data_IF_644315658251
#
_entry.id   IF_644315658251
#
_cell.length_a   1.000
_cell.length_b   1.000
_cell.length_c   1.000
_cell.angle_alpha   90.00
_cell.angle_beta   90.00
_cell.angle_gamma   90.00
#
_symmetry.space_group_name_H-M   'P 1'
#
loop_
_entity.id
_entity.type
_entity.pdbx_description
1 polymer ?
#
# COMPACT_ATOMS: atom_id res chain seq x y z
N UNK A 1 -26.60 -22.04 18.78
CA UNK A 1 -25.48 -22.71 19.04
C UNK A 1 -24.69 -22.89 17.50
N UNK A 2 -24.19 -21.40 17.33
CA UNK A 2 -23.52 -21.88 16.17
C UNK A 2 -22.00 -22.21 16.43
N UNK A 3 -21.83 -23.37 15.56
CA UNK A 3 -20.51 -23.74 15.48
C UNK A 3 -19.70 -22.66 14.94
N UNK A 4 -18.78 -22.12 15.70
CA UNK A 4 -18.01 -20.97 14.86
C UNK A 4 -16.70 -22.20 14.66
N UNK A 5 -16.71 -22.43 13.38
CA UNK A 5 -15.33 -23.21 12.59
C UNK A 5 -14.02 -22.51 12.93
N UNK A 6 -13.38 -23.14 13.81
CA UNK A 6 -12.15 -22.82 14.18
C UNK A 6 -11.01 -22.98 12.80
N UNK A 7 -10.83 -22.17 12.01
CA UNK A 7 -9.80 -21.62 10.99
C UNK A 7 -8.85 -21.70 11.45
N UNK A 8 -8.16 -22.57 11.93
CA UNK A 8 -6.42 -22.23 12.03
C UNK A 8 -5.63 -21.50 10.90
N UNK A 9 -5.78 -20.12 11.73
CA UNK A 9 -5.07 -19.21 10.48
C UNK A 9 -3.38 -19.25 10.50
N UNK A 10 -2.80 -19.32 9.41
CA UNK A 10 -1.42 -19.91 9.63
C UNK A 10 -0.81 -18.66 10.07
N UNK A 11 -1.34 -17.41 10.67
CA UNK A 11 -0.33 -16.75 11.54
C UNK A 11 -1.03 -14.94 11.42
N UNK A 12 -0.68 -14.19 11.86
CA UNK A 12 -0.91 -12.54 12.06
C UNK A 12 -0.34 -11.55 11.20
N UNK A 13 -1.15 -11.24 10.16
CA UNK A 13 -0.58 -10.28 9.33
C UNK A 13 -0.88 -8.70 9.49
N UNK A 14 0.31 -8.13 9.50
CA UNK A 14 0.05 -6.54 9.78
C UNK A 14 0.33 -5.83 8.67
N UNK A 15 -0.91 -5.36 8.15
CA UNK A 15 0.06 -4.46 6.69
C UNK A 15 -0.80 -2.52 7.01
N UNK A 16 0.34 -1.93 6.76
CA UNK A 16 -0.12 -0.38 6.46
C UNK A 16 -0.04 0.22 5.40
N UNK A 17 -0.94 1.30 4.83
CA UNK A 17 -0.66 2.17 4.41
C UNK A 17 -1.14 3.49 4.58
N UNK A 18 -0.02 4.61 3.84
CA UNK A 18 -0.47 5.91 4.12
C UNK A 18 -1.44 6.75 3.66
N UNK A 19 -2.48 7.27 4.24
CA UNK A 19 -3.32 8.15 3.70
C UNK A 19 -2.54 9.73 2.64
N UNK A 20 -1.93 9.25 2.08
CA UNK A 20 -1.39 10.43 1.09
C UNK A 20 -2.15 11.12 -0.18
N UNK A 21 -3.30 10.97 0.07
CA UNK A 21 -4.41 11.26 -1.43
C UNK A 21 -4.76 9.87 -1.80
N UNK A 22 -5.98 10.00 -2.74
CA UNK A 22 -6.14 8.79 -3.42
C UNK A 22 -5.61 8.14 -4.05
N UNK A 23 -6.07 6.61 -3.78
CA UNK A 23 -5.64 5.33 -4.37
C UNK A 23 -5.30 5.08 -5.94
N UNK A 24 -4.34 4.97 -6.56
CA UNK A 24 -4.08 4.20 -7.94
C UNK A 24 -3.75 3.05 -8.15
N UNK A 25 -3.86 2.66 -9.56
CA UNK A 25 -4.15 1.45 -10.22
C UNK A 25 -2.53 0.40 -9.96
N UNK A 26 -1.78 1.43 -9.31
CA UNK A 26 -0.33 0.83 -8.89
C UNK A 26 -0.56 0.19 -7.77
N UNK A 27 -1.35 1.28 -6.36
CA UNK A 27 -1.98 0.43 -5.19
C UNK A 27 -2.36 -0.64 -5.20
N UNK A 28 -3.80 -0.87 -5.89
CA UNK A 28 -4.01 -2.34 -6.07
C UNK A 28 -3.92 -3.19 -6.52
N UNK A 29 -3.25 -3.16 -7.21
CA UNK A 29 -2.46 -4.14 -7.84
C UNK A 29 -0.85 -4.48 -6.96
N UNK A 30 -0.69 -3.82 -6.59
CA UNK A 30 0.55 -3.65 -5.89
C UNK A 30 0.57 -4.14 -4.41
N UNK A 31 -0.54 -4.26 -3.90
CA UNK A 31 -0.88 -4.51 -2.19
C UNK A 31 -2.37 -5.15 -1.98
N UNK A 32 -2.99 -4.25 -2.54
CA UNK A 32 -4.62 -4.51 -2.13
C UNK A 32 -5.57 -5.78 -2.51
N UNK A 33 -5.07 -6.04 -3.74
CA UNK A 33 -5.39 -7.55 -4.29
C UNK A 33 -4.62 -8.42 -3.31
N UNK A 34 -3.24 -8.04 -2.98
CA UNK A 34 -2.84 -9.37 -2.09
C UNK A 34 -3.38 -9.44 -0.72
N UNK A 35 -4.28 -8.47 -0.05
CA UNK A 35 -4.61 -7.95 0.95
C UNK A 35 -5.55 -8.76 0.98
N UNK A 36 -6.66 -8.79 -0.08
CA UNK A 36 -8.25 -9.11 -0.29
C UNK A 36 -7.98 -10.94 -0.52
N UNK A 37 -6.60 -11.58 -1.12
CA UNK A 37 -6.44 -12.58 -0.61
C UNK A 37 -5.93 -13.20 0.57
N UNK A 38 -4.90 -12.84 1.12
CA UNK A 38 -4.35 -12.98 2.15
C UNK A 38 -5.63 -13.26 3.47
N UNK A 39 -6.35 -12.10 3.53
CA UNK A 39 -7.90 -12.35 4.48
C UNK A 39 -8.57 -13.83 4.82
N UNK A 40 -8.04 -14.70 3.59
CA UNK A 40 -8.77 -16.24 3.71
C UNK A 40 -8.12 -16.94 4.66
N UNK A 41 -6.45 -16.78 4.49
CA UNK A 41 -6.31 -18.06 5.20
C UNK A 41 -5.45 -17.24 6.40
N UNK A 42 -5.15 -15.72 7.02
CA UNK A 42 -4.27 -15.45 7.66
C UNK A 42 -5.20 -14.66 8.66
N UNK A 43 -5.20 -13.82 9.79
CA UNK A 43 -5.78 -12.92 10.98
C UNK A 43 -4.96 -11.76 10.16
N UNK A 44 -5.72 -11.13 9.30
CA UNK A 44 -5.31 -10.04 8.99
C UNK A 44 -5.69 -8.75 9.65
N UNK A 45 -4.95 -7.82 9.64
CA UNK A 45 -5.04 -6.19 10.75
C UNK A 45 -3.94 -4.93 9.74
N UNK A 46 -5.05 -4.06 9.40
CA UNK A 46 -4.83 -3.65 7.88
C UNK A 46 -5.28 -2.06 8.27
N UNK A 47 -4.07 -1.14 8.48
CA UNK A 47 -3.67 -0.19 9.14
C UNK A 47 -3.93 0.95 8.02
N UNK A 48 -4.80 2.35 8.50
CA UNK A 48 -4.57 3.80 7.83
C UNK A 48 -3.58 4.06 8.57
N UNK A 49 -2.12 3.99 8.27
CA UNK A 49 -1.27 5.10 9.35
C UNK A 49 -1.23 6.38 8.87
N UNK A 50 -1.77 7.01 9.56
CA UNK A 50 -1.71 8.29 9.66
C UNK A 50 -0.72 8.91 10.66
N UNK A 51 -0.29 8.45 11.26
CA UNK A 51 1.01 8.96 12.14
C UNK A 51 2.28 9.29 11.23
N UNK A 52 2.23 7.73 10.50
CA UNK A 52 3.25 7.46 9.36
C UNK A 52 3.55 8.45 8.31
N UNK A 53 2.37 9.37 7.94
CA UNK A 53 2.14 10.38 6.68
C UNK A 53 2.69 11.57 7.15
N UNK A 54 2.61 11.82 8.71
CA UNK A 54 3.25 13.07 9.06
C UNK A 54 4.95 13.00 8.80
N UNK A 55 5.09 11.96 8.93
CA UNK A 55 6.89 12.06 8.41
C UNK A 55 7.61 12.81 7.02
N UNK A 56 6.55 12.93 6.64
CA UNK A 56 6.81 13.61 4.72
C UNK A 56 6.17 14.34 4.68
N UNK A 57 5.49 15.19 5.39
CA UNK A 57 4.30 16.12 4.82
C UNK A 57 5.26 17.36 5.50
N UNK A 58 4.97 18.69 4.37
CA UNK A 58 5.62 19.39 4.95
C UNK A 58 4.48 20.49 5.14
N UNK A 59 3.70 20.92 5.03
CA UNK A 59 2.81 21.69 5.52
C UNK A 59 1.66 21.66 6.34
N UNK A 60 1.10 22.55 6.97
CA UNK A 60 0.08 22.30 8.02
C UNK A 60 -1.51 22.27 6.58
N UNK A 61 -1.58 22.39 5.58
CA UNK A 61 -2.58 22.29 4.41
C UNK A 61 -2.69 20.89 4.11
N UNK A 62 -1.57 19.99 4.21
CA UNK A 62 -0.84 18.59 3.73
C UNK A 62 -2.00 17.55 5.20
N UNK A 63 -1.35 18.27 5.97
CA UNK A 63 -2.25 17.76 7.43
C UNK A 63 -3.89 17.72 7.21
N UNK A 64 -3.89 18.23 7.03
CA UNK A 64 -5.55 18.84 6.69
C UNK A 64 -6.50 17.59 5.65
N UNK A 65 -6.03 17.35 4.75
CA UNK A 65 -6.39 16.38 3.83
C UNK A 65 -5.79 14.94 4.39
N UNK A 66 -5.43 14.39 5.25
CA UNK A 66 -5.10 12.95 6.01
C UNK A 66 -6.69 12.52 6.40
N UNK A 67 -7.37 12.97 7.33
CA UNK A 67 -9.10 12.78 7.19
C UNK A 67 -9.73 12.41 6.03
N UNK A 68 -10.19 13.00 5.11
CA UNK A 68 -10.35 12.54 3.92
C UNK A 68 -9.77 12.07 3.23
N UNK A 69 -8.66 11.72 3.29
CA UNK A 69 -7.82 10.87 2.49
C UNK A 69 -8.28 9.68 2.75
N UNK A 70 -8.00 9.32 4.35
CA UNK A 70 -8.39 8.01 5.30
C UNK A 70 -9.73 7.48 4.93
N UNK A 71 -10.72 8.30 4.82
CA UNK A 71 -12.18 7.82 4.52
C UNK A 71 -12.05 7.45 3.24
N UNK A 72 -11.30 8.11 2.35
CA UNK A 72 -11.57 7.56 0.79
C UNK A 72 -10.60 6.38 0.31
N UNK A 73 -9.18 6.29 1.29
CA UNK A 73 -8.53 5.17 1.21
C UNK A 73 -9.38 3.73 1.55
N UNK A 74 -10.18 4.15 2.65
CA UNK A 74 -11.33 2.89 3.02
C UNK A 74 -12.21 2.48 1.96
N UNK A 75 -13.08 3.41 1.88
CA UNK A 75 -14.12 3.12 0.83
C UNK A 75 -13.13 2.72 -0.44
N UNK A 76 -12.25 2.28 -0.99
CA UNK A 76 -11.27 1.29 -1.97
C UNK A 76 -10.77 0.69 -1.36
N UNK A 77 -10.69 0.16 0.19
CA UNK A 77 -10.25 -1.50 0.29
C UNK A 77 -11.70 -1.90 0.56
N UNK A 78 -12.48 -1.61 1.05
CA UNK A 78 -13.93 -2.26 1.30
C UNK A 78 -14.19 -2.40 -0.11
N UNK A 79 -14.36 -1.80 -1.37
CA UNK A 79 -14.49 -2.19 -2.27
C UNK A 79 -14.09 -2.79 -3.22
N UNK A 80 -12.52 -2.93 -3.11
CA UNK A 80 -11.56 -3.89 -3.89
C UNK A 80 -11.95 -5.16 -2.76
N UNK A 81 -12.09 -5.36 -1.86
CA UNK A 81 -13.38 -6.67 -1.63
C UNK A 81 -11.97 -7.01 -0.01
N UNK A 82 -11.60 -6.12 0.83
CA UNK A 82 -11.38 -6.13 2.23
C UNK A 82 -12.90 -6.35 3.14
N UNK A 83 -13.16 -7.56 3.68
CA UNK A 83 -14.10 -7.37 4.71
C UNK A 83 -14.14 -7.31 6.09
N UNK A 84 -14.23 -6.44 6.44
CA UNK A 84 -13.96 -5.94 7.94
C UNK A 84 -14.30 -6.96 8.90
N UNK A 85 -15.45 -8.29 8.47
CA UNK A 85 -15.99 -9.24 9.50
C UNK A 85 -14.43 -10.31 9.51
N UNK A 86 -13.51 -10.47 8.46
CA UNK A 86 -12.72 -11.30 8.47
C UNK A 86 -10.84 -10.78 8.93
N UNK A 87 -11.15 -9.24 8.99
CA UNK A 87 -9.85 -8.67 8.84
C UNK A 87 -10.13 -7.22 10.26
N UNK A 88 -9.12 -6.94 10.76
CA UNK A 88 -9.11 -5.51 11.93
C UNK A 88 -8.80 -4.32 10.84
N UNK A 89 -9.63 -3.44 10.15
CA UNK A 89 -9.50 -2.42 9.62
C UNK A 89 -9.79 -1.23 10.76
N UNK A 90 -8.33 -0.59 10.65
CA UNK A 90 -8.65 1.11 11.82
C UNK A 90 -7.31 1.83 11.16
N UNK A 91 -7.54 3.05 12.00
CA UNK A 91 -6.65 4.06 11.79
C UNK A 91 -5.54 3.83 12.78
N UNK A 92 -4.23 3.92 12.95
CA UNK A 92 -3.27 4.41 13.56
C UNK A 92 -3.50 5.25 14.59
N UNK A 93 -3.84 6.01 14.45
CA UNK A 93 -3.91 7.24 15.76
C UNK A 93 -4.96 6.79 16.92
N UNK A 94 -6.40 5.65 16.19
CA UNK A 94 -7.06 5.72 16.92
C UNK A 94 -6.22 4.46 18.11
N UNK A 95 -5.16 3.49 18.10
CA UNK A 95 -4.53 3.04 19.06
C UNK A 95 -3.07 3.99 19.86
N UNK A 96 -3.64 4.25 20.30
CA UNK A 96 -2.38 5.22 21.11
C UNK A 96 -1.29 4.79 21.72
N UNK A 97 -1.77 3.24 21.94
CA UNK A 97 -0.56 2.30 22.70
C UNK A 97 0.71 2.35 21.33
N UNK A 98 0.78 2.24 20.77
CA UNK A 98 1.92 2.48 19.09
C UNK A 98 2.84 3.16 19.87
N UNK A 99 2.02 4.73 20.00
CA UNK A 99 3.29 5.60 20.41
C UNK A 99 4.28 5.30 21.59
N UNK A 100 3.49 4.32 22.24
CA UNK A 100 3.94 4.34 24.18
C UNK A 100 5.10 3.18 23.62
N UNK A 101 5.01 2.29 22.57
CA UNK A 101 5.51 1.03 22.26
C UNK A 101 6.63 2.00 21.54
N UNK A 102 6.48 2.78 20.53
CA UNK A 102 7.69 3.28 19.73
C UNK A 102 8.65 4.37 20.85
N UNK A 103 8.01 4.94 21.80
CA UNK A 103 8.77 5.19 23.03
C UNK A 103 9.55 4.46 23.29
N UNK A 104 9.06 3.33 23.75
CA UNK A 104 9.82 2.29 24.76
C UNK A 104 11.17 1.54 23.56
N UNK A 105 10.52 1.62 22.68
CA UNK A 105 11.58 0.97 21.38
C UNK A 105 12.86 2.02 21.13
N UNK A 106 12.64 2.94 21.15
CA UNK A 106 13.25 3.59 21.09
C UNK A 106 14.23 4.25 21.81
N UNK A 107 14.02 4.02 23.17
CA UNK A 107 15.18 3.88 24.19
C UNK A 107 16.20 2.79 23.92
N UNK A 108 15.76 1.99 23.55
CA UNK A 108 16.62 0.54 23.11
C UNK A 108 16.97 0.24 21.38
N UNK A 109 17.18 1.07 20.80
CA UNK A 109 17.46 1.13 19.44
C UNK A 109 18.81 1.99 19.09
N UNK A 110 19.91 1.61 18.23
CA UNK A 110 20.85 2.49 18.34
C UNK A 110 20.78 2.93 16.95
N UNK A 111 21.02 4.91 17.37
CA UNK A 111 20.98 5.76 15.99
C UNK A 111 21.17 5.55 14.82
N UNK A 112 22.81 4.50 14.84
CA UNK A 112 23.49 4.35 13.71
C UNK A 112 22.78 2.81 12.65
N UNK A 113 21.66 1.93 13.51
CA UNK A 113 20.95 1.22 12.92
C UNK A 113 20.05 1.70 11.93
N UNK A 114 19.54 3.15 12.13
CA UNK A 114 18.09 3.85 11.90
C UNK A 114 18.96 4.35 10.45
N UNK A 115 19.98 5.14 10.46
CA UNK A 115 21.18 5.89 9.47
C UNK A 115 21.33 5.06 8.37
N UNK A 116 21.61 4.11 8.80
CA UNK A 116 22.47 2.67 7.47
C UNK A 116 21.05 2.76 6.76
N UNK A 117 20.00 2.54 7.43
CA UNK A 117 19.04 1.86 6.38
C UNK A 117 19.00 2.74 4.42
N UNK A 118 19.18 1.99 3.53
CA UNK A 118 19.18 2.50 2.21
C UNK A 118 17.99 3.33 2.11
N UNK A 119 17.09 3.19 2.00
CA UNK A 119 15.88 3.97 2.01
C UNK A 119 15.46 5.80 2.92
N UNK A 120 16.27 5.43 3.86
CA UNK A 120 16.17 6.65 4.79
C UNK A 120 17.54 7.38 3.75
N UNK A 121 18.06 7.29 3.15
CA UNK A 121 19.60 7.99 3.01
C UNK A 121 18.77 8.47 1.35
N UNK A 122 18.09 7.83 1.07
CA UNK A 122 17.48 8.29 -0.50
C UNK A 122 16.18 9.15 -0.44
N UNK A 123 15.80 8.69 0.84
CA UNK A 123 14.41 10.11 1.12
C UNK A 123 14.91 11.13 1.72
N UNK A 124 16.49 11.22 2.44
CA UNK A 124 16.99 12.54 2.89
C UNK A 124 17.37 13.18 1.48
N UNK A 125 17.73 12.71 0.43
CA UNK A 125 18.06 12.51 -0.70
C UNK A 125 17.24 13.72 -1.90
N UNK A 126 15.99 13.05 -1.84
CA UNK A 126 14.67 13.40 -2.40
C UNK A 126 14.46 14.52 -1.95
N UNK A 127 14.27 15.15 -0.61
CA UNK A 127 13.87 16.11 0.64
C UNK A 127 14.66 16.95 0.21
N UNK A 128 15.85 16.38 -0.41
CA UNK A 128 17.14 17.98 -0.88
C UNK A 128 17.72 18.46 0.44
N UNK A 129 17.56 17.52 1.47
CA UNK A 129 17.91 17.84 3.13
C UNK A 129 19.26 16.89 3.73
N UNK A 130 19.45 17.38 4.14
CA UNK A 130 21.12 16.78 4.98
C UNK A 130 20.42 15.90 6.12
N UNK A 131 21.47 14.81 6.45
CA UNK A 131 21.18 14.10 7.97
C UNK A 131 20.60 14.73 9.47
N UNK A 132 21.54 15.97 9.47
CA UNK A 132 21.41 17.06 10.56
C UNK A 132 20.32 18.00 10.18
N UNK A 133 19.23 17.70 9.16
CA UNK A 133 18.19 19.04 9.13
C UNK A 133 17.14 18.35 8.81
N UNK A 134 16.73 17.03 8.50
CA UNK A 134 15.82 16.09 8.74
C UNK A 134 15.04 15.92 9.83
N UNK A 135 13.69 15.84 9.57
CA UNK A 135 13.08 15.69 11.19
C UNK A 135 13.31 14.26 11.60
N UNK A 136 13.46 13.95 13.36
CA UNK A 136 13.36 13.29 14.31
C UNK A 136 12.65 12.01 13.66
N UNK A 137 10.79 12.35 13.32
CA UNK A 137 10.36 11.48 12.35
C UNK A 137 10.45 10.82 11.54
N UNK A 138 11.43 11.31 10.29
CA UNK A 138 12.30 10.55 9.14
C UNK A 138 13.14 9.67 9.67
N UNK A 139 13.73 10.43 10.65
CA UNK A 139 14.55 9.28 11.62
C UNK A 139 14.37 7.86 12.30
N UNK A 140 13.53 8.45 13.03
CA UNK A 140 12.31 7.35 14.01
C UNK A 140 11.69 6.12 13.24
N UNK A 141 11.00 6.81 11.80
CA UNK A 141 9.56 6.11 11.35
C UNK A 141 10.31 4.75 11.34
N UNK A 142 11.51 3.87 11.20
CA UNK A 142 11.48 2.71 11.39
C UNK A 142 11.03 1.85 12.84
N UNK A 143 11.51 2.53 13.77
CA UNK A 143 11.18 2.07 15.01
C UNK A 143 9.66 2.23 15.45
N UNK A 144 8.96 3.05 14.50
CA UNK A 144 7.64 3.30 14.83
C UNK A 144 6.87 1.86 13.69
N UNK A 145 7.37 1.44 12.95
CA UNK A 145 6.71 0.90 11.51
C UNK A 145 7.23 -0.55 12.78
N UNK A 146 7.88 -0.77 13.37
CA UNK A 146 7.86 -1.87 14.15
C UNK A 146 7.79 -2.09 15.33
N UNK A 147 7.06 -0.81 15.76
CA UNK A 147 5.71 -0.73 16.84
C UNK A 147 4.51 -1.31 16.20
N UNK A 148 3.98 -0.87 15.06
CA UNK A 148 2.79 -1.04 14.43
C UNK A 148 3.33 -2.78 14.63
N UNK A 149 3.97 -3.21 13.80
CA UNK A 149 3.99 -4.45 13.89
C UNK A 149 3.87 -5.36 14.79
N UNK A 150 4.81 -5.26 15.88
CA UNK A 150 4.76 -6.68 16.84
C UNK A 150 3.78 -6.00 17.65
N UNK A 151 3.31 -4.84 18.18
CA UNK A 151 1.58 -4.22 18.93
C UNK A 151 0.70 -5.52 18.73
N UNK A 152 0.46 -6.10 18.02
CA UNK A 152 -0.12 -7.07 17.53
C UNK A 152 0.16 -7.96 17.49
N UNK A 153 1.88 -8.29 17.75
CA UNK A 153 2.22 -9.90 17.52
C UNK A 153 2.22 -10.26 16.55
N UNK A 154 2.38 -9.43 15.43
CA UNK A 154 2.45 -9.90 13.90
C UNK A 154 3.47 -10.82 13.68
N UNK A 155 3.53 -11.74 12.92
CA UNK A 155 4.32 -12.54 12.62
C UNK A 155 5.00 -12.90 10.98
N UNK A 156 4.16 -12.38 10.03
CA UNK A 156 4.22 -11.94 8.79
C UNK A 156 3.85 -10.89 8.44
N UNK A 157 4.55 -10.33 7.30
CA UNK A 157 4.26 -8.73 7.06
C UNK A 157 4.31 -8.90 5.00
N UNK A 158 3.19 -8.66 4.86
CA UNK A 158 3.32 -8.47 2.78
C UNK A 158 3.76 -7.17 2.55
N UNK A 159 5.15 -7.33 1.95
CA UNK A 159 5.84 -6.05 1.53
C UNK A 159 6.25 -6.08 0.05
N UNK A 160 6.61 -5.30 -0.72
CA UNK A 160 7.61 -5.50 -1.77
C UNK A 160 8.93 -5.62 -1.65
N UNK A 161 9.86 -6.22 -2.60
CA UNK A 161 11.55 -6.17 -2.07
C UNK A 161 12.27 -4.83 -1.32
N UNK A 162 11.72 -3.85 -1.72
CA UNK A 162 11.99 -2.48 -1.38
C UNK A 162 11.98 -2.22 0.29
N UNK A 163 10.78 -3.43 0.33
CA UNK A 163 10.24 -3.18 2.34
C UNK A 163 11.44 -3.91 3.07
N UNK A 164 11.94 -5.03 2.49
CA UNK A 164 12.46 -6.04 3.13
C UNK A 164 13.96 -5.58 4.08
N UNK A 165 14.49 -4.34 3.87
CA UNK A 165 15.46 -3.86 4.95
C UNK A 165 15.06 -3.36 6.01
N UNK A 166 13.19 -2.90 6.00
CA UNK A 166 13.31 -2.46 7.03
C UNK A 166 12.28 -3.67 7.74
N UNK A 167 12.03 -4.33 7.56
CA UNK A 167 11.39 -5.92 8.46
C UNK A 167 12.71 -6.69 8.72
N UNK A 168 13.81 -6.71 8.28
CA UNK A 168 15.24 -6.74 8.67
C UNK A 168 15.65 -6.14 10.33
N UNK A 169 15.27 -4.50 10.27
CA UNK A 169 15.62 -4.23 10.78
C UNK A 169 14.81 -4.05 12.22
N UNK A 170 13.77 -4.43 11.88
CA UNK A 170 12.33 -5.22 13.00
C UNK A 170 12.47 -6.36 13.54
N UNK A 171 13.39 -7.03 13.16
CA UNK A 171 13.69 -8.18 13.53
C UNK A 171 14.90 -8.05 14.12
N UNK A 172 15.93 -7.03 14.18
CA UNK A 172 17.01 -6.95 14.93
C UNK A 172 16.42 -5.76 16.09
N UNK A 173 15.37 -4.91 16.32
CA UNK A 173 14.82 -4.69 17.18
C UNK A 173 14.29 -5.36 18.25
N UNK A 174 13.27 -5.93 17.58
CA UNK A 174 12.61 -7.43 18.35
C UNK A 174 13.86 -8.12 18.81
N UNK A 175 14.69 -8.50 18.34
CA UNK A 175 16.02 -9.57 18.97
C UNK A 175 16.46 -8.81 20.34
N UNK A 176 16.58 -7.58 20.34
CA UNK A 176 16.95 -6.79 20.92
C UNK A 176 16.40 -6.67 22.14
N UNK A 177 15.55 -6.27 21.93
CA UNK A 177 14.04 -6.09 22.91
C UNK A 177 14.05 -7.51 23.91
N UNK A 178 13.74 -8.65 23.34
CA UNK A 178 13.87 -9.84 23.81
C UNK A 178 14.90 -10.46 24.81
N UNK A 179 15.85 -9.92 24.03
CA UNK A 179 17.71 -10.27 24.86
C UNK A 179 17.42 -9.91 26.40
N UNK A 180 16.83 -8.12 26.16
CA UNK A 180 17.06 -7.02 27.23
C UNK A 180 16.08 -7.59 28.37
N UNK A 181 14.74 -7.82 28.16
CA UNK A 181 13.61 -8.20 29.25
C UNK A 181 12.75 -9.56 28.69
N UNK A 182 13.47 -10.24 28.33
CA UNK A 182 12.68 -11.73 28.37
C UNK A 182 11.66 -12.00 26.70
N UNK A 183 11.71 -13.08 26.57
CA UNK A 183 10.83 -13.23 25.15
C UNK A 183 9.70 -12.77 25.36
N UNK A 184 9.10 -12.14 24.44
CA UNK A 184 8.04 -10.90 24.39
C UNK A 184 6.78 -11.15 22.96
N UNK A 185 8.23 -10.78 21.72
CA UNK A 185 7.17 -10.43 20.52
C UNK A 185 7.93 -11.85 19.29
N UNK A 186 6.96 -12.11 18.49
CA UNK A 186 7.88 -12.70 17.58
C UNK A 186 8.59 -12.30 16.70
N UNK A 187 9.68 -12.86 15.80
CA UNK A 187 10.26 -11.89 15.07
C UNK A 187 9.79 -12.10 13.35
N UNK A 188 9.28 -10.97 13.18
CA UNK A 188 8.57 -10.46 12.08
C UNK A 188 9.43 -11.50 10.61
N UNK A 189 8.70 -12.05 9.85
CA UNK A 189 9.18 -12.37 8.39
C UNK A 189 8.26 -11.39 7.44
N UNK A 190 9.30 -11.53 6.24
CA UNK A 190 8.33 -10.76 4.86
C UNK A 190 8.63 -11.31 4.21
N UNK A 191 7.20 -11.16 3.77
CA UNK A 191 6.61 -12.31 2.39
C UNK A 191 6.53 -11.57 1.57
N UNK A 192 6.83 -11.41 0.27
CA UNK A 192 7.04 -10.82 -0.67
C UNK A 192 5.56 -10.94 -1.52
N UNK A 193 5.34 -10.19 -2.11
CA UNK A 193 4.29 -9.95 -2.80
C UNK A 193 4.67 -10.07 -4.29
N UNK A 194 4.01 -11.07 -4.99
CA UNK A 194 4.29 -11.79 -6.17
C UNK A 194 3.62 -10.55 -7.20
N UNK A 195 3.86 -9.30 -6.81
CA UNK A 195 3.13 -8.21 -7.86
C UNK A 195 3.51 -7.62 -9.01
N UNK A 196 2.55 -7.50 -10.06
CA UNK A 196 3.78 -6.98 -11.01
C UNK A 196 4.17 -5.24 -11.06
N UNK A 197 5.44 -5.11 -11.28
CA UNK A 197 5.83 -3.69 -11.17
C UNK A 197 4.81 -3.13 -12.13
N UNK A 198 4.06 -2.22 -12.16
CA UNK A 198 3.13 -1.27 -13.10
C UNK A 198 3.81 -0.11 -13.37
N UNK A 199 4.39 0.41 -14.14
CA UNK A 199 4.33 1.53 -14.83
C UNK A 199 3.79 2.37 -15.07
N UNK A 200 4.35 3.55 -14.79
CA UNK A 200 2.78 4.69 -14.86
C UNK A 200 2.69 5.11 -16.17
N UNK A 201 2.17 5.99 -16.70
CA UNK A 201 1.90 6.51 -18.02
C UNK A 201 2.60 7.13 -18.76
N UNK A 202 4.07 7.40 -18.16
CA UNK A 202 5.37 7.83 -18.82
C UNK A 202 5.81 6.92 -18.86
N UNK A 203 5.42 5.33 -19.14
CA UNK A 203 6.63 4.50 -19.12
C UNK A 203 7.67 3.77 -19.12
N UNK A 204 7.97 5.22 -18.00
CA UNK A 204 9.71 4.57 -17.28
C UNK A 204 9.89 4.51 -15.81
N UNK A 205 8.45 5.06 -14.92
CA UNK A 205 9.31 5.28 -13.63
C UNK A 205 7.74 4.36 -13.48
N UNK A 206 7.85 3.65 -11.65
CA UNK A 206 6.88 2.78 -10.87
C UNK A 206 5.53 4.06 -11.21
N UNK A 207 4.76 3.54 -11.22
CA UNK A 207 3.00 4.47 -11.02
C UNK A 207 2.69 5.12 -10.14
N UNK A 208 3.26 6.45 -9.62
CA UNK A 208 2.71 7.55 -8.96
C UNK A 208 2.16 8.81 -8.57
N UNK A 209 1.53 9.24 -7.90
CA UNK A 209 0.79 10.95 -8.09
C UNK A 209 2.29 11.44 -7.92
N UNK A 210 3.33 11.74 -7.54
CA UNK A 210 3.86 12.86 -7.16
C UNK A 210 5.06 12.69 -8.85
N UNK A 211 5.17 11.56 -9.29
CA UNK A 211 5.21 12.02 -10.73
C UNK A 211 4.11 12.30 -11.84
N UNK A 212 2.84 12.12 -11.36
CA UNK A 212 1.49 12.62 -12.44
C UNK A 212 1.34 11.22 -13.12
N UNK A 213 1.80 10.26 -13.25
CA UNK A 213 1.41 9.10 -14.76
C UNK A 213 0.78 8.06 -13.43
N UNK A 214 0.01 8.54 -12.75
CA UNK A 214 -1.05 7.40 -12.70
C UNK A 214 -2.52 7.45 -13.05
N UNK A 215 -2.98 6.35 -12.60
CA UNK A 215 -4.54 6.40 -13.03
C UNK A 215 -5.28 5.85 -11.41
N UNK A 216 -6.22 6.99 -11.07
CA UNK A 216 -6.80 6.38 -9.76
C UNK A 216 -7.81 5.45 -10.32
N UNK A 217 -8.25 4.77 -9.32
CA UNK A 217 -9.11 4.05 -8.80
C UNK A 217 -10.75 4.45 -8.90
N UNK A 218 -11.01 5.46 -8.46
CA UNK A 218 -12.07 6.09 -7.72
C UNK A 218 -12.77 7.01 -9.43
N UNK A 219 -11.39 6.90 -10.18
CA UNK A 219 -11.75 7.92 -11.45
C UNK A 219 -13.19 7.53 -12.25
N UNK A 220 -13.19 8.35 -13.27
CA UNK A 220 -14.71 7.76 -14.05
C UNK A 220 -14.14 7.18 -15.48
N UNK A 221 -14.49 6.49 -16.12
CA UNK A 221 -14.22 5.47 -17.17
C UNK A 221 -14.00 6.74 -18.39
N UNK A 222 -14.60 8.04 -18.05
CA UNK A 222 -14.09 9.17 -19.32
C UNK A 222 -12.64 9.58 -18.68
N UNK A 223 -12.50 9.92 -17.12
CA UNK A 223 -11.46 10.95 -16.77
C UNK A 223 -10.57 9.76 -16.94
N UNK A 224 -10.65 8.43 -17.08
CA UNK A 224 -9.69 7.04 -17.20
C UNK A 224 -8.63 7.10 -18.76
N UNK A 225 -10.09 7.17 -18.81
CA UNK A 225 -10.12 7.00 -20.66
C UNK A 225 -9.28 8.67 -21.69
N UNK A 226 -9.53 9.79 -20.72
CA UNK A 226 -8.44 11.19 -20.93
C UNK A 226 -6.97 10.93 -20.43
N UNK A 227 -7.05 10.03 -19.62
CA UNK A 227 -5.47 10.08 -18.53
C UNK A 227 -4.67 9.31 -19.46
N UNK A 228 -5.41 7.46 -20.13
CA UNK A 228 -4.62 7.19 -20.73
C UNK A 228 -4.64 7.24 -22.11
N UNK A 229 -5.26 8.42 -23.13
CA UNK A 229 -4.67 8.96 -24.46
C UNK A 229 -3.43 9.74 -23.89
N UNK A 230 -2.71 10.38 -22.86
CA UNK A 230 -1.54 11.07 -22.60
C UNK A 230 -0.75 10.21 -22.38
N UNK A 231 -0.92 8.88 -22.01
CA UNK A 231 0.21 7.46 -21.95
C UNK A 231 1.02 8.10 -23.34
N UNK A 232 2.33 7.30 -22.50
CA UNK A 232 3.50 7.30 -23.85
C UNK A 232 3.26 6.39 -24.63
N UNK A 233 3.99 6.34 -25.43
CA UNK A 233 4.22 5.08 -26.70
C UNK A 233 5.44 4.74 -27.27
N UNK A 234 5.23 3.70 -27.92
CA UNK A 234 6.95 3.62 -28.58
C UNK A 234 7.72 5.13 -29.46
N UNK A 235 8.22 5.73 -28.74
CA UNK A 235 9.00 7.02 -29.21
C UNK A 235 9.85 6.87 -30.72
N UNK A 236 9.90 5.99 -31.57
CA UNK A 236 10.43 5.46 -32.70
C UNK A 236 9.37 5.65 -33.92
N UNK A 237 8.06 5.23 -33.16
CA UNK A 237 6.52 5.12 -34.08
C UNK A 237 5.95 7.11 -34.37
N UNK A 238 6.67 7.42 -35.22
CA UNK A 238 6.55 8.78 -35.30
C UNK A 238 4.75 9.10 -36.15
N UNK A 239 4.59 7.91 -37.25
CA UNK A 239 4.00 7.85 -38.28
C UNK A 239 2.46 6.80 -38.27
N UNK A 240 1.72 7.30 -38.28
CA UNK A 240 0.30 6.21 -38.01
C UNK A 240 0.82 4.98 -38.68
N UNK A 241 1.10 4.84 -39.96
CA UNK A 241 1.77 3.58 -41.04
C UNK A 241 3.18 3.31 -40.31
N UNK A 242 3.88 3.51 -39.51
CA UNK A 242 5.28 3.11 -39.24
C UNK A 242 4.98 1.77 -38.24
N UNK A 243 5.49 0.61 -38.17
CA UNK A 243 5.43 -0.48 -37.65
C UNK A 243 5.93 -0.27 -36.62
N UNK A 244 4.85 -0.51 -35.17
CA UNK A 244 5.21 0.07 -33.79
C UNK A 244 6.47 -1.36 -33.04
N UNK A 245 7.15 -1.48 -32.51
CA UNK A 245 7.42 -1.88 -31.40
C UNK A 245 6.86 -2.71 -29.90
N UNK A 246 5.69 -3.41 -29.85
CA UNK A 246 5.19 -3.76 -28.53
C UNK A 246 6.06 -3.65 -27.29
N UNK A 247 7.20 -4.42 -27.65
CA UNK A 247 7.93 -4.87 -26.51
C UNK A 247 8.76 -3.32 -25.25
N UNK A 248 9.00 -2.21 -26.56
CA UNK A 248 9.20 -0.70 -25.73
C UNK A 248 8.45 -0.13 -25.18
N UNK A 249 7.07 -0.53 -25.90
CA UNK A 249 5.70 0.53 -25.71
C UNK A 249 4.65 -0.10 -24.16
N UNK A 250 4.99 0.89 -23.49
CA UNK A 250 4.06 0.97 -22.28
C UNK A 250 2.82 0.52 -22.44
N UNK A 251 2.21 1.39 -22.94
CA UNK A 251 0.73 0.68 -23.64
C UNK A 251 0.29 -0.83 -24.24
N UNK A 252 1.78 -1.70 -24.46
CA UNK A 252 1.36 -2.93 -25.04
C UNK A 252 1.35 -3.83 -23.33
N UNK A 253 2.49 -3.31 -22.91
CA UNK A 253 2.46 -3.98 -21.37
C UNK A 253 1.56 -3.37 -20.49
N UNK A 254 0.78 -2.58 -20.71
CA UNK A 254 -0.62 -2.28 -19.79
C UNK A 254 -1.62 -3.65 -20.52
N UNK A 255 -1.84 -3.20 -22.00
CA UNK A 255 -2.55 -4.58 -21.95
C UNK A 255 -2.17 -6.02 -21.63
N UNK A 256 -1.03 -6.20 -21.58
CA UNK A 256 -0.52 -7.63 -20.90
C UNK A 256 -1.43 -7.74 -19.84
N UNK A 257 -2.03 -6.88 -19.18
CA UNK A 257 -2.34 -6.75 -17.54
C UNK A 257 -4.00 -7.01 -17.94
N UNK A 258 -4.66 -6.11 -18.76
CA UNK A 258 -5.86 -5.70 -18.55
C UNK A 258 -6.63 -6.17 -19.57
N UNK A 259 -6.40 -6.55 -20.96
CA UNK A 259 -6.85 -6.78 -22.31
C UNK A 259 -7.12 -8.23 -22.31
N UNK A 260 -6.92 -9.22 -21.43
CA UNK A 260 -6.42 -11.00 -22.19
C UNK A 260 -5.53 -10.83 -23.17
N UNK A 261 -5.49 -12.44 -22.89
CA UNK A 261 -4.34 -13.18 -24.58
C UNK A 261 -4.74 -13.02 -25.75
N UNK A 262 -6.12 -12.88 -26.16
CA UNK A 262 -6.57 -13.02 -27.35
C UNK A 262 -6.11 -11.66 -27.81
N UNK A 263 -6.96 -10.65 -27.30
CA UNK A 263 -7.01 -9.13 -27.84
C UNK A 263 -5.59 -8.84 -27.39
N UNK A 264 -4.99 -9.09 -26.56
CA UNK A 264 -3.00 -8.95 -26.56
C UNK A 264 -2.85 -8.92 -27.60
N UNK A 265 -2.98 -10.25 -28.26
CA UNK A 265 -2.51 -10.89 -29.24
C UNK A 265 -2.40 -10.21 -30.77
N UNK A 266 -3.87 -9.70 -30.35
CA UNK A 266 -4.31 -8.84 -31.68
C UNK A 266 -3.42 -7.69 -31.99
N UNK A 267 -3.55 -6.95 -30.66
CA UNK A 267 -2.75 -5.87 -30.54
C UNK A 267 -1.32 -5.62 -31.02
N UNK A 268 -0.86 -6.81 -30.92
CA UNK A 268 0.84 -7.10 -30.89
C UNK A 268 0.79 -7.58 -32.66
N UNK A 269 0.06 -7.86 -33.25
CA UNK A 269 -0.38 -7.67 -34.75
C UNK A 269 -0.69 -6.90 -35.39
N UNK A 270 -1.04 -6.16 -35.09
CA UNK A 270 -2.02 -5.03 -35.77
C UNK A 270 -1.13 -3.81 -35.65
N UNK A 271 -0.45 -4.05 -34.26
CA UNK A 271 1.05 -2.18 -34.16
C UNK A 271 1.96 -3.22 -34.96
N UNK A 272 2.68 -4.20 -35.02
CA UNK A 272 3.78 -4.54 -36.05
C UNK A 272 3.38 -4.65 -37.13
N UNK A 273 2.25 -4.53 -37.71
CA UNK A 273 2.17 -4.45 -39.49
C UNK A 273 1.57 -2.91 -39.80
N UNK A 274 1.38 -1.82 -38.61
CA UNK A 274 1.04 -0.85 -38.76
C UNK A 274 -0.61 -0.62 -39.34
N UNK A 275 -1.63 -1.94 -38.69
CA UNK A 275 -3.06 -1.09 -39.38
C UNK A 275 -3.83 -0.74 -38.19
N UNK A 276 -3.40 -0.78 -36.64
CA UNK A 276 -4.19 -0.09 -35.69
C UNK A 276 -2.90 1.28 -35.40
N UNK A 277 -3.93 2.34 -34.60
CA UNK A 277 -3.02 3.52 -34.59
C UNK A 277 -2.77 3.87 -33.19
N UNK A 278 -2.08 4.15 -32.84
CA UNK A 278 -1.78 4.53 -31.12
C UNK A 278 -2.71 5.08 -30.53
N UNK A 279 -4.06 5.79 -30.90
CA UNK A 279 -4.83 6.67 -30.27
C UNK A 279 -5.73 5.40 -30.34
N UNK A 280 -6.17 4.76 -31.05
CA UNK A 280 -6.98 3.68 -30.67
C UNK A 280 -6.72 2.37 -29.84
N UNK A 281 -5.40 1.95 -30.16
CA UNK A 281 -4.96 1.26 -29.54
C UNK A 281 -5.00 1.37 -27.38
N UNK A 282 -4.63 2.83 -27.66
CA UNK A 282 -4.78 3.79 -26.29
C UNK A 282 -6.36 3.43 -25.95
N UNK A 283 -7.43 3.73 -26.45
CA UNK A 283 -8.98 3.64 -26.22
C UNK A 283 -9.27 2.03 -26.16
N UNK A 284 -8.74 1.33 -26.60
CA UNK A 284 -9.16 0.08 -26.00
C UNK A 284 -8.94 -0.18 -25.49
N UNK A 285 -7.33 0.38 -24.72
CA UNK A 285 -6.58 -0.20 -23.34
C UNK A 285 -7.85 0.52 -22.34
N UNK A 286 -8.24 1.54 -22.64
CA UNK A 286 -9.13 2.83 -21.74
C UNK A 286 -10.52 2.07 -21.42
N UNK A 287 -10.85 1.49 -22.24
CA UNK A 287 -12.29 0.19 -22.24
C UNK A 287 -11.19 -0.92 -21.38
N UNK A 288 -10.65 -1.50 -21.72
CA UNK A 288 -10.40 -3.21 -20.78
C UNK A 288 -9.90 -2.58 -19.42
N UNK A 289 -9.38 -1.16 -19.19
CA UNK A 289 -9.25 -0.64 -17.87
C UNK A 289 -10.81 -0.56 -16.83
N UNK A 290 -11.98 0.28 -17.66
CA UNK A 290 -12.72 0.24 -17.47
C UNK A 290 -13.13 -0.53 -17.18
N UNK A 291 -12.95 -1.69 -17.91
CA UNK A 291 -14.46 -3.41 -17.77
C UNK A 291 -13.32 -3.68 -16.33
N UNK A 292 -12.61 -3.82 -16.21
CA UNK A 292 -11.76 -4.44 -15.24
C UNK A 292 -11.99 -3.95 -13.58
N UNK A 293 -12.22 -2.24 -13.94
CA UNK A 293 -12.75 -1.61 -12.78
C UNK A 293 -13.95 -1.28 -12.35
N UNK A 294 -14.68 -1.53 -13.03
CA UNK A 294 -16.14 -1.44 -12.88
C UNK A 294 -16.85 -2.19 -11.55
N UNK A 295 -16.93 -3.36 -11.59
CA UNK A 295 -17.28 -4.12 -10.51
C UNK A 295 -16.30 -3.45 -9.15
N UNK A 296 -15.87 -3.09 -8.76
CA UNK A 296 -14.57 -2.38 -7.72
C UNK A 296 -15.49 -0.85 -7.86
N UNK A 297 -15.76 -0.10 -9.24
CA UNK A 297 -16.23 1.16 -8.68
C UNK A 297 -17.66 1.47 -8.09
N UNK A 298 -18.50 0.14 -9.09
CA UNK A 298 -19.82 -0.13 -8.65
C UNK A 298 -19.95 -0.16 -6.83
N UNK A 299 -19.04 -1.09 -6.33
CA UNK A 299 -19.24 -1.60 -4.90
C UNK A 299 -18.70 -0.05 -4.07
N UNK A 300 -17.79 0.47 -4.74
CA UNK A 300 -17.45 1.80 -4.10
C UNK A 300 -18.62 2.90 -4.02
N UNK A 301 -19.22 2.84 -4.79
CA UNK A 301 -20.42 3.89 -4.74
C UNK A 301 -21.78 3.22 -3.77
N UNK A 302 -21.85 2.28 -4.03
CA UNK A 302 -23.09 1.12 -3.21
C UNK A 302 -22.14 1.49 -1.89
N UNK A 303 -21.19 1.68 -1.35
CA UNK A 303 -20.69 1.66 0.37
C UNK A 303 -20.44 3.19 0.56
N UNK A 304 -20.42 3.93 -0.29
CA UNK A 304 -20.13 5.49 -0.12
C UNK A 304 -21.79 6.18 0.17
N UNK A 305 -22.70 5.38 -0.63
CA UNK A 305 -24.11 5.83 -0.14
C UNK A 305 -24.80 5.41 1.37
N UNK A 306 -24.18 4.32 1.73
CA UNK A 306 -24.07 3.91 3.36
C UNK A 306 -23.60 4.85 4.33
N UNK A 307 -24.17 5.92 4.56
CA UNK A 307 -24.10 6.72 5.62
C UNK A 307 -23.57 6.98 7.14
N UNK A 308 -21.82 7.25 7.00
CA UNK A 308 -21.23 6.54 8.42
C UNK A 308 -20.80 5.00 8.62
N UNK A 309 -21.06 4.28 7.08
CA UNK A 309 -20.38 3.26 7.58
C UNK A 309 -19.12 2.83 7.71
N UNK A 310 -17.97 3.71 6.70
CA UNK A 310 -16.72 3.38 7.16
C UNK A 310 -16.05 4.21 8.28
N UNK A 311 -17.07 5.25 8.92
CA UNK A 311 -16.70 5.40 10.61
C UNK A 311 -17.27 4.40 11.52
N UNK A 312 -18.08 4.03 11.07
CA UNK A 312 -18.25 2.44 12.15
C UNK A 312 -17.66 1.19 12.12
N UNK A 313 -17.03 1.16 10.46
CA UNK A 313 -15.90 -0.12 10.41
C UNK A 313 -14.50 0.04 11.29
N UNK A 314 -13.86 1.28 10.92
CA UNK A 314 -12.71 2.31 11.29
C UNK A 314 -13.24 2.12 13.06
N UNK A 315 -14.17 2.41 13.78
CA UNK A 315 -14.57 2.70 15.23
C UNK A 315 -14.16 1.35 15.40
N UNK A 316 -15.22 -0.21 15.45
CA UNK A 316 -15.29 -1.02 15.30
C UNK A 316 -13.61 -1.81 14.88
N UNK A 317 -12.79 -1.63 14.45
CA UNK A 317 -11.35 -2.05 14.26
C UNK A 317 -10.68 -1.64 14.89
N UNK A 318 -10.68 -0.12 15.56
CA UNK A 318 -9.54 0.37 16.36
C UNK A 318 -10.12 0.00 17.73
N UNK A 319 -11.34 -0.33 18.16
CA UNK A 319 -11.78 -0.73 19.38
C UNK A 319 -10.87 -2.14 19.37
N UNK A 320 -11.44 -2.92 18.18
CA UNK A 320 -10.12 -4.76 18.85
C UNK A 320 -8.85 -4.55 18.36
N UNK A 321 -8.56 -3.92 17.63
CA UNK A 321 -6.80 -3.51 17.56
C UNK A 321 -6.22 -2.85 18.64
N UNK A 322 -7.21 -1.72 19.41
CA UNK A 322 -6.81 -1.57 20.79
C UNK A 322 -7.01 -2.42 22.19
N UNK A 323 -7.64 -3.53 21.75
CA UNK A 323 -7.63 -4.46 22.84
C UNK A 323 -6.61 -5.08 22.70
N UNK A 324 -5.88 -6.04 21.51
CA UNK A 324 -4.93 -6.37 21.23
C UNK A 324 -3.59 -5.43 21.75
N UNK A 325 -3.88 -4.35 21.43
CA UNK A 325 -2.53 -3.66 21.80
C UNK A 325 -2.34 -3.13 23.43
N UNK A 326 -2.94 -3.08 24.18
CA UNK A 326 -3.00 -3.27 25.56
C UNK A 326 -2.79 -4.06 26.33
N UNK A 327 -3.60 -5.36 25.79
CA UNK A 327 -2.93 -6.94 26.30
C UNK A 327 -1.05 -6.83 26.11
N UNK A 328 -0.59 -6.54 24.69
CA UNK A 328 0.82 -6.18 24.48
C UNK A 328 1.86 -5.52 25.49
N UNK A 329 1.23 -4.09 25.22
CA UNK A 329 1.82 -2.99 26.12
C UNK A 329 1.67 -3.40 27.55
N UNK A 330 0.92 -4.24 28.25
CA UNK A 330 0.86 -4.62 30.12
C UNK A 330 1.94 -5.86 30.10
N UNK A 331 1.67 -6.81 29.12
CA UNK A 331 2.93 -7.57 29.07
C UNK A 331 4.59 -6.98 28.60
N UNK A 332 4.64 -5.62 28.32
CA UNK A 332 6.21 -5.00 27.77
C UNK A 332 6.17 -4.81 29.13
N UNK A 333 5.44 -3.85 29.99
CA UNK A 333 5.60 -3.19 31.10
C UNK A 333 5.82 -4.61 32.54
N UNK A 334 5.27 -5.30 32.06
CA UNK A 334 5.48 -6.81 32.74
C UNK A 334 6.83 -7.16 32.96
N UNK A 335 7.69 -7.29 31.95
CA UNK A 335 8.72 -8.22 31.58
C UNK A 335 9.93 -6.81 31.79
N UNK A 336 9.76 -5.78 31.63
CA UNK A 336 10.30 -4.52 31.87
C UNK A 336 10.68 -4.12 33.32
N UNK A 337 9.91 -4.55 34.19
CA UNK A 337 9.95 -3.97 36.20
C UNK A 337 8.87 -2.77 35.89
#
# INVERSE_FOLDING_TARGET
MTQSANLSHKGVIFSGMRPTGLLHLGNYMGALQNWVTLQEDYSCIYCAVDIHALTTLESGEEVKEIKPNIEDMILDWLAAGIDPEKSIVFVQSHVPEVMTLHTLLSMVTPLGWLTRVPTFKDKVRQMRETEETVNYGLVGYPVLQTADIILYKADTIPVGQDQVPHIELSREIVRRFNNMFGETFPEPQAKLTEAPLILGLDGQHKMSKTMDNHLELAATPEETTKRVLTAFTDPQRLRRDDPGRPEVCNIYSLHKIFSGAEATSTVYNECTTATRGCVDCKRHLADSINDYLKDLRERREDIKARHGYVQEILHEGGKKARAIAKETIAEVYDKMG
#
